data_IF_867800974247
#
_entry.id   IF_867800974247
#
_cell.length_a   1.000
_cell.length_b   1.000
_cell.length_c   1.000
_cell.angle_alpha   90.00
_cell.angle_beta   90.00
_cell.angle_gamma   90.00
#
_symmetry.space_group_name_H-M   'P 1'
#
loop_
_entity.id
_entity.type
_entity.pdbx_description
1 polymer ?
#
# COMPACT_ATOMS: atom_id res chain seq x y z
N UNK A 1 -2.62 20.65 11.54
CA UNK A 1 -1.73 19.51 11.68
C UNK A 1 -2.53 18.08 10.95
N UNK A 2 -1.81 17.55 10.22
CA UNK A 2 -1.92 16.45 8.97
C UNK A 2 -1.20 15.07 9.71
N UNK A 3 -1.80 14.29 10.56
CA UNK A 3 -1.13 12.88 10.56
C UNK A 3 -1.05 12.28 8.70
N UNK A 4 0.07 11.28 8.99
CA UNK A 4 0.60 10.91 7.59
C UNK A 4 -0.78 10.19 7.13
N UNK A 5 0.13 8.72 6.49
CA UNK A 5 -1.28 7.40 5.84
C UNK A 5 -0.87 6.83 7.00
N UNK A 6 -1.43 5.91 6.55
CA UNK A 6 -2.31 4.35 7.10
C UNK A 6 -1.90 4.71 8.55
N UNK A 7 -1.87 5.20 9.33
CA UNK A 7 -1.95 4.99 11.01
C UNK A 7 -0.83 5.34 11.38
N UNK A 8 0.56 5.91 10.46
CA UNK A 8 1.90 5.83 10.82
C UNK A 8 1.87 6.90 12.07
N UNK A 9 1.22 7.90 11.78
CA UNK A 9 0.84 9.20 13.08
C UNK A 9 -0.44 9.47 13.66
N UNK A 10 -0.94 9.71 14.79
CA UNK A 10 -1.96 10.19 15.36
C UNK A 10 -1.56 11.60 15.32
N UNK A 11 -2.98 12.98 15.06
CA UNK A 11 -2.53 13.91 15.35
C UNK A 11 -3.09 14.31 16.61
N UNK A 12 -3.08 14.63 17.98
CA UNK A 12 -3.75 15.20 18.99
C UNK A 12 -3.48 16.97 19.61
N UNK A 13 -4.98 17.33 19.59
CA UNK A 13 -5.34 18.66 19.71
C UNK A 13 -5.81 19.22 20.62
N UNK A 14 -5.21 20.44 21.32
CA UNK A 14 -5.47 20.78 22.76
C UNK A 14 -6.39 21.92 22.80
N UNK A 15 -7.60 21.97 23.16
CA UNK A 15 -8.10 23.20 23.40
C UNK A 15 -8.68 24.01 25.04
N UNK A 16 -7.86 24.87 24.57
CA UNK A 16 -8.31 25.84 26.08
C UNK A 16 -9.82 26.22 25.70
N UNK A 17 -10.54 26.00 26.59
CA UNK A 17 -11.79 27.25 26.41
C UNK A 17 -11.95 27.84 27.41
N UNK A 18 -12.97 29.35 27.36
CA UNK A 18 -13.31 30.37 28.33
C UNK A 18 -14.54 30.68 27.94
N UNK A 19 -15.46 30.75 29.75
CA UNK A 19 -16.62 30.58 29.53
C UNK A 19 -17.03 32.06 29.66
N UNK A 20 -17.65 33.06 28.63
CA UNK A 20 -18.13 34.25 29.33
C UNK A 20 -19.40 34.57 28.64
N UNK A 21 -20.01 35.53 29.40
CA UNK A 21 -21.29 35.58 28.30
C UNK A 21 -22.43 34.67 27.92
N UNK A 22 -22.57 33.36 29.07
CA UNK A 22 -23.18 32.72 28.53
C UNK A 22 -23.02 32.00 27.46
N UNK A 23 -21.42 31.86 26.54
CA UNK A 23 -20.76 30.98 25.57
C UNK A 23 -19.37 30.36 25.66
N UNK A 24 -19.18 29.63 25.43
CA UNK A 24 -17.90 28.78 25.02
C UNK A 24 -17.40 29.59 23.78
N UNK A 25 -15.95 30.18 24.45
CA UNK A 25 -15.06 30.73 23.43
C UNK A 25 -13.48 29.80 23.51
N UNK A 26 -12.97 29.58 22.28
CA UNK A 26 -11.61 28.97 22.28
C UNK A 26 -10.60 29.76 22.60
N UNK A 27 -9.93 29.78 23.50
CA UNK A 27 -8.78 30.95 24.20
C UNK A 27 -8.03 30.39 23.15
N UNK A 28 -7.16 29.03 23.27
CA UNK A 28 -5.79 28.79 22.74
C UNK A 28 -6.22 27.36 21.97
N UNK A 29 -5.67 26.90 20.92
CA UNK A 29 -5.48 25.59 20.28
C UNK A 29 -3.79 25.35 20.38
N UNK A 30 -3.05 24.33 20.74
CA UNK A 30 -1.89 23.71 20.28
C UNK A 30 -2.71 21.83 20.13
N UNK A 31 -1.33 21.74 18.93
CA UNK A 31 -1.25 20.41 18.51
C UNK A 31 -0.27 19.67 18.41
N UNK A 32 -0.21 18.23 18.16
CA UNK A 32 1.18 17.65 18.24
C UNK A 32 0.79 16.06 17.43
N UNK A 33 1.55 16.17 16.68
CA UNK A 33 1.72 14.80 15.92
C UNK A 33 2.49 13.54 16.64
N UNK A 34 2.15 12.40 16.86
CA UNK A 34 2.72 11.69 17.51
C UNK A 34 2.66 10.53 16.40
N UNK A 35 4.06 9.49 16.83
CA UNK A 35 4.60 8.66 15.71
C UNK A 35 3.34 7.33 16.43
N UNK A 36 3.14 6.49 15.91
CA UNK A 36 2.27 5.14 16.55
C UNK A 36 3.09 4.17 16.45
N UNK A 37 4.41 4.13 16.08
CA UNK A 37 5.36 3.38 16.26
C UNK A 37 6.25 3.19 17.45
N UNK A 38 5.95 4.27 18.35
CA UNK A 38 6.80 4.21 19.33
C UNK A 38 5.83 3.87 20.72
N UNK A 39 4.48 3.65 20.39
CA UNK A 39 3.35 3.22 21.51
C UNK A 39 3.95 1.80 21.83
N UNK A 40 3.73 1.12 22.24
CA UNK A 40 3.57 -0.34 23.11
C UNK A 40 2.23 -0.65 22.30
N UNK A 41 2.14 -2.35 21.27
CA UNK A 41 1.17 -2.51 21.36
C UNK A 41 0.14 -2.72 22.87
N UNK A 42 -1.02 -2.55 22.06
CA UNK A 42 -1.99 -2.73 23.27
C UNK A 42 -2.33 -4.52 23.03
N UNK A 43 -1.94 -5.31 24.68
CA UNK A 43 -2.31 -7.00 24.49
C UNK A 43 -3.71 -7.36 23.94
N UNK A 44 -4.52 -6.55 24.47
CA UNK A 44 -6.00 -6.85 24.03
C UNK A 44 -6.43 -6.26 22.53
N UNK A 45 -6.12 -5.72 22.43
CA UNK A 45 -6.47 -5.09 20.74
C UNK A 45 -5.27 -6.31 19.51
N UNK A 46 -4.22 -6.89 20.18
CA UNK A 46 -3.42 -7.61 19.08
C UNK A 46 -4.35 -9.14 19.72
N UNK A 47 -4.37 -9.42 20.15
CA UNK A 47 -5.05 -10.82 20.46
C UNK A 47 -6.60 -10.65 20.00
N UNK A 48 -7.22 -9.47 19.97
CA UNK A 48 -9.14 -9.67 18.87
C UNK A 48 -8.30 -10.17 17.24
N UNK A 49 -7.43 -9.68 17.01
CA UNK A 49 -6.70 -10.19 15.30
C UNK A 49 -5.42 -11.16 14.96
N UNK A 50 -5.14 -11.99 16.08
CA UNK A 50 -3.98 -12.79 16.00
C UNK A 50 -4.46 -13.92 15.09
N UNK A 51 -5.62 -14.18 14.95
CA UNK A 51 -6.37 -15.37 14.40
C UNK A 51 -6.08 -15.42 12.96
N UNK A 52 -7.03 -13.85 12.89
CA UNK A 52 -6.74 -13.41 11.33
C UNK A 52 -5.48 -13.02 10.87
N UNK A 53 -4.20 -12.54 11.61
CA UNK A 53 -3.34 -12.33 11.05
C UNK A 53 -2.41 -13.16 10.94
N UNK A 54 -2.49 -14.72 11.70
CA UNK A 54 -1.76 -15.48 11.27
C UNK A 54 -2.81 -16.34 9.59
N UNK A 55 -3.98 -16.10 9.62
CA UNK A 55 -4.58 -16.63 8.45
C UNK A 55 -4.12 -15.70 7.15
N UNK A 56 -3.51 -14.40 7.57
CA UNK A 56 -3.32 -13.54 6.33
C UNK A 56 -1.81 -13.91 6.21
N UNK A 57 -1.03 -13.84 7.22
CA UNK A 57 0.80 -14.12 7.22
C UNK A 57 0.84 -15.76 6.35
N UNK A 58 -0.16 -16.70 6.44
CA UNK A 58 -0.17 -18.14 5.82
C UNK A 58 -0.64 -17.56 4.35
N UNK A 59 -1.67 -17.08 4.16
CA UNK A 59 -1.90 -16.96 2.79
C UNK A 59 -0.89 -15.69 1.91
N UNK A 60 -0.28 -14.88 2.58
CA UNK A 60 0.20 -13.94 1.89
C UNK A 60 1.55 -14.22 1.59
N UNK A 61 2.28 -15.30 2.35
CA UNK A 61 3.52 -16.34 1.84
C UNK A 61 3.50 -17.50 1.22
N UNK A 62 2.12 -17.94 0.37
CA UNK A 62 1.99 -18.99 -0.73
C UNK A 62 2.38 -18.27 -1.77
N UNK A 63 3.58 -19.38 -2.25
CA UNK A 63 4.22 -19.23 -3.61
C UNK A 63 3.54 -19.69 -4.81
N UNK A 64 3.59 -18.22 -5.70
CA UNK A 64 2.74 -18.43 -6.73
C UNK A 64 3.39 -18.47 -8.04
N UNK A 65 4.70 -18.44 -8.20
CA UNK A 65 5.34 -19.06 -9.19
C UNK A 65 6.96 -18.52 -8.63
N UNK A 66 7.78 -18.39 -9.82
CA UNK A 66 9.38 -17.72 -9.44
C UNK A 66 9.91 -17.41 -10.46
N UNK A 67 10.76 -16.22 -10.55
CA UNK A 67 11.67 -15.55 -11.28
C UNK A 67 12.64 -16.03 -10.97
N UNK A 68 13.81 -15.84 -12.53
CA UNK A 68 15.48 -16.02 -12.78
C UNK A 68 16.34 -14.81 -12.35
N UNK A 69 15.37 -13.73 -12.10
CA UNK A 69 15.63 -12.51 -11.68
C UNK A 69 15.23 -11.48 -10.49
N UNK A 70 16.05 -11.00 -9.76
CA UNK A 70 15.44 -9.99 -8.77
C UNK A 70 15.03 -8.26 -9.45
N UNK A 71 13.93 -8.22 -9.34
CA UNK A 71 13.56 -6.96 -9.86
C UNK A 71 13.09 -5.64 -8.72
N UNK A 72 13.33 -4.43 -9.06
CA UNK A 72 13.13 -3.86 -8.00
C UNK A 72 12.12 -2.13 -8.51
N UNK A 73 11.91 -1.78 -7.80
CA UNK A 73 10.97 -0.55 -8.18
C UNK A 73 11.51 0.66 -7.57
N UNK A 74 12.44 0.61 -7.33
CA UNK A 74 13.49 1.35 -6.27
C UNK A 74 13.71 2.89 -7.17
N UNK A 75 14.24 3.01 -8.15
CA UNK A 75 14.73 3.61 -9.22
C UNK A 75 13.46 4.52 -10.53
N UNK A 76 12.13 3.33 -10.14
CA UNK A 76 11.11 3.56 -10.96
C UNK A 76 10.43 4.84 -11.36
N UNK A 77 10.51 5.63 -10.35
CA UNK A 77 10.27 6.95 -10.79
C UNK A 77 10.45 8.11 -11.88
N UNK A 78 11.97 7.40 -12.23
CA UNK A 78 13.05 8.28 -12.49
C UNK A 78 14.08 7.45 -13.95
N UNK A 79 13.82 5.90 -13.69
CA UNK A 79 14.17 4.88 -14.74
C UNK A 79 12.96 3.93 -15.25
N UNK A 80 13.71 3.79 -16.38
CA UNK A 80 12.95 2.56 -16.99
C UNK A 80 13.42 1.32 -16.23
N UNK A 81 12.88 0.22 -15.81
CA UNK A 81 12.93 -0.87 -14.68
C UNK A 81 12.18 -2.30 -14.73
N UNK A 82 13.00 -3.53 -14.38
CA UNK A 82 12.00 -4.74 -15.51
C UNK A 82 10.66 -4.89 -14.66
N UNK A 83 10.48 -4.23 -13.32
CA UNK A 83 8.90 -4.48 -12.78
C UNK A 83 8.17 -3.68 -13.18
N UNK A 84 8.34 -2.82 -13.83
CA UNK A 84 7.03 -1.86 -14.79
C UNK A 84 6.77 -2.56 -15.72
N UNK A 85 7.68 -3.01 -16.82
CA UNK A 85 7.82 -3.99 -18.14
C UNK A 85 7.00 -5.32 -17.62
N UNK A 86 7.23 -5.90 -16.24
CA UNK A 86 6.19 -6.83 -16.03
C UNK A 86 5.07 -6.98 -15.37
N UNK A 87 4.46 -5.58 -15.14
CA UNK A 87 3.31 -5.27 -14.61
C UNK A 87 2.80 -4.74 -16.29
N UNK A 88 3.09 -4.37 -17.28
CA UNK A 88 2.66 -3.59 -18.28
C UNK A 88 2.10 -4.82 -19.54
N UNK A 89 3.24 -5.41 -19.26
CA UNK A 89 3.14 -6.94 -20.22
C UNK A 89 2.09 -7.76 -19.53
N UNK A 90 1.90 -8.23 -18.23
CA UNK A 90 0.75 -8.83 -17.51
C UNK A 90 -0.50 -8.37 -17.75
N UNK A 91 -0.79 -6.74 -17.67
CA UNK A 91 -2.10 -6.03 -18.23
C UNK A 91 -2.29 -5.99 -19.42
N UNK A 92 -1.37 -6.01 -20.28
CA UNK A 92 -1.87 -5.98 -22.04
C UNK A 92 -1.76 -7.62 -22.13
N UNK A 93 -1.25 -8.61 -21.46
CA UNK A 93 -1.28 -9.99 -22.23
C UNK A 93 -3.32 -10.26 -21.33
N UNK A 94 -3.47 -9.62 -20.16
CA UNK A 94 -4.78 -9.90 -19.56
C UNK A 94 -5.62 -9.51 -20.16
N UNK A 95 -5.75 -8.03 -20.86
CA UNK A 95 -7.07 -7.40 -21.54
C UNK A 95 -6.95 -8.15 -23.39
N UNK A 96 -5.62 -8.37 -23.78
CA UNK A 96 -5.85 -9.17 -25.20
C UNK A 96 -6.32 -10.62 -24.95
N UNK A 97 -6.33 -11.35 -24.20
CA UNK A 97 -7.08 -12.69 -23.54
C UNK A 97 -8.48 -12.24 -23.50
N UNK A 98 -9.28 -11.26 -22.61
CA UNK A 98 -10.04 -11.26 -22.77
C UNK A 98 -11.46 -10.49 -23.61
N UNK A 99 -10.01 -9.80 -24.84
CA UNK A 99 -10.53 -9.33 -26.27
C UNK A 99 -11.01 -10.38 -27.04
N UNK A 100 -9.81 -11.67 -27.22
CA UNK A 100 -10.03 -12.65 -27.80
C UNK A 100 -11.48 -13.19 -28.15
N UNK A 101 -11.65 -13.44 -29.44
CA UNK A 101 -13.12 -13.89 -30.02
C UNK A 101 -14.19 -12.76 -29.71
N UNK A 102 -13.89 -11.42 -29.50
CA UNK A 102 -14.70 -10.07 -29.50
C UNK A 102 -14.74 -9.60 -30.86
N UNK A 103 -15.74 -8.59 -31.24
CA UNK A 103 -15.61 -7.31 -32.20
C UNK A 103 -14.21 -7.16 -32.07
N UNK A 104 -13.42 -6.76 -30.99
CA UNK A 104 -12.72 -5.86 -30.55
C UNK A 104 -11.32 -6.99 -30.66
N UNK A 105 -10.91 -7.81 -30.62
CA UNK A 105 -9.66 -8.39 -30.78
C UNK A 105 -8.59 -8.35 -31.85
N UNK A 106 -9.23 -7.53 -32.89
CA UNK A 106 -7.93 -6.78 -33.74
C UNK A 106 -7.63 -5.60 -33.07
N UNK A 107 -8.13 -4.82 -32.44
CA UNK A 107 -7.84 -3.49 -31.82
C UNK A 107 -6.30 -3.97 -31.03
N UNK A 108 -5.45 -2.59 -30.95
CA UNK A 108 -4.51 -2.26 -30.49
C UNK A 108 -4.74 -2.67 -29.14
N UNK A 109 -3.56 -2.83 -28.35
CA UNK A 109 -4.02 -3.13 -26.62
C UNK A 109 -2.55 -2.30 -26.02
N UNK A 110 -2.61 -0.68 -25.86
CA UNK A 110 -1.40 0.01 -24.79
C UNK A 110 -1.95 -0.34 -23.38
N UNK A 111 -0.82 -0.82 -22.67
CA UNK A 111 -0.69 -0.87 -21.48
C UNK A 111 0.18 0.30 -20.95
N UNK A 112 0.00 1.13 -20.18
CA UNK A 112 0.68 2.30 -19.01
C UNK A 112 0.92 1.76 -17.60
N UNK A 113 1.82 1.55 -16.96
CA UNK A 113 2.17 1.24 -15.57
C UNK A 113 2.83 2.71 -14.80
N UNK A 114 2.82 3.19 -13.67
CA UNK A 114 3.63 3.92 -13.22
C UNK A 114 4.11 3.95 -12.23
N UNK A 115 5.24 3.31 -11.97
CA UNK A 115 5.67 3.54 -10.17
C UNK A 115 5.18 4.18 -9.06
N UNK A 116 3.97 2.64 -8.39
CA UNK A 116 3.18 3.68 -7.51
C UNK A 116 4.42 3.35 -5.98
N UNK A 117 4.54 2.43 -6.36
CA UNK A 117 5.72 2.06 -5.12
C UNK A 117 7.24 1.80 -5.12
N UNK A 118 8.22 2.85 -4.21
CA UNK A 118 9.30 2.59 -4.19
C UNK A 118 10.27 1.06 -3.83
N UNK A 119 9.38 0.67 -2.96
CA UNK A 119 9.56 -0.42 -2.01
C UNK A 119 9.00 -1.89 -2.59
N UNK A 120 8.13 -1.82 -3.87
CA UNK A 120 7.79 -3.00 -4.03
C UNK A 120 9.24 -4.10 -5.52
N UNK A 121 9.07 -5.31 -4.97
CA UNK A 121 10.46 -6.24 -5.51
C UNK A 121 9.69 -7.28 -5.83
N UNK A 122 10.24 -7.93 -6.48
CA UNK A 122 10.12 -9.49 -6.90
C UNK A 122 11.44 -10.09 -6.90
N UNK A 123 11.55 -11.21 -5.83
CA UNK A 123 12.81 -11.90 -5.68
C UNK A 123 13.50 -12.52 -7.03
N UNK A 124 14.46 -12.79 -6.91
CA UNK A 124 15.01 -14.00 -7.70
C UNK A 124 14.73 -15.82 -6.99
N UNK A 125 14.15 -16.43 -7.33
CA UNK A 125 13.61 -17.36 -7.11
C UNK A 125 11.86 -17.86 -6.45
N UNK A 126 11.67 -18.14 -5.48
CA UNK A 126 10.36 -18.03 -5.11
C UNK A 126 9.73 -16.88 -5.30
N UNK A 127 8.52 -16.57 -6.07
CA UNK A 127 7.76 -15.35 -5.94
C UNK A 127 6.23 -15.65 -4.91
N UNK A 128 6.00 -15.04 -4.31
CA UNK A 128 5.10 -15.34 -3.42
C UNK A 128 3.77 -14.36 -3.52
N UNK A 129 2.21 -14.53 -2.96
CA UNK A 129 1.51 -13.39 -3.50
C UNK A 129 1.99 -11.87 -2.58
N UNK A 130 2.46 -11.77 -1.78
CA UNK A 130 2.86 -10.96 -0.92
C UNK A 130 4.03 -9.93 -1.72
N UNK A 131 4.98 -10.82 -2.66
CA UNK A 131 5.24 -9.86 -3.79
C UNK A 131 4.39 -9.23 -4.82
N UNK A 132 3.56 -10.30 -5.16
CA UNK A 132 2.62 -9.85 -6.49
C UNK A 132 1.99 -8.63 -5.78
N UNK A 133 1.35 -8.43 -4.60
CA UNK A 133 0.64 -7.41 -4.06
C UNK A 133 1.53 -6.21 -3.46
N UNK A 134 2.84 -6.30 -3.70
CA UNK A 134 3.35 -5.12 -3.31
C UNK A 134 3.92 -4.33 -4.61
N UNK A 135 3.60 -4.90 -5.73
CA UNK A 135 3.60 -4.23 -6.95
C UNK A 135 2.98 -2.96 -6.90
#
# INVERSE_FOLDING_TARGET
SEPLKWGQRLTLFDFELTWSKGCWSVAKVSAQVLNSNTAAEDPKITRLLSDEHRKVVAYVNQVIGTSTQAMSSAEGPGKDVAIMDLISHVQAGTVKGALAGTDWAALPVLSQASCFSRTAAIPAGQVTIKDAAGL
#
